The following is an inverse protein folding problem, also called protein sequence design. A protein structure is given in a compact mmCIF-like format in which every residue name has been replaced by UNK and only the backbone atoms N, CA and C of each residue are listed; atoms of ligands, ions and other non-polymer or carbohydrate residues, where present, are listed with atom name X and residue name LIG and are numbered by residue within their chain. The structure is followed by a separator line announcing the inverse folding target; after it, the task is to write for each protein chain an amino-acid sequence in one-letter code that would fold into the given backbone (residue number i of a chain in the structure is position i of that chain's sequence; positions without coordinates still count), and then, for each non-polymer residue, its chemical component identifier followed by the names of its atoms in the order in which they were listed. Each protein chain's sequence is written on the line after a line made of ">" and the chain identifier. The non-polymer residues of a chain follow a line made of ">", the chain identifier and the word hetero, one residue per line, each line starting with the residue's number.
data_IF_694042393601
#
_entry.id   IF_694042393601
#
_cell.length_a   1.000
_cell.length_b   1.000
_cell.length_c   1.000
_cell.angle_alpha   90.00
_cell.angle_beta   90.00
_cell.angle_gamma   90.00
#
_symmetry.space_group_name_H-M   'P 1'
#
loop_
_entity.id
_entity.type
_entity.pdbx_description
1 polymer ?
#
# COMPACT_ATOMS: atom_id res chain seq x y z
N UNK A 1 6.98 -17.36 -8.15
CA UNK A 1 7.07 -18.20 -6.75
C UNK A 1 6.70 -19.25 -6.62
N UNK A 2 7.19 -20.62 -5.69
CA UNK A 2 6.57 -21.66 -6.01
C UNK A 2 5.21 -22.59 -5.34
N UNK A 3 4.79 -22.72 -6.24
CA UNK A 3 3.11 -22.99 -5.82
C UNK A 3 2.85 -23.49 -4.55
N UNK A 4 3.74 -24.13 -3.92
CA UNK A 4 3.80 -24.65 -2.37
C UNK A 4 3.58 -23.36 -1.69
N UNK A 5 4.38 -22.84 -1.93
CA UNK A 5 4.48 -20.81 -0.94
C UNK A 5 3.63 -20.37 -0.99
N UNK A 6 2.32 -20.44 -2.62
CA UNK A 6 1.59 -19.94 -2.83
C UNK A 6 0.19 -19.78 -2.10
N UNK A 7 0.13 -21.45 -2.05
CA UNK A 7 -0.81 -22.33 -1.80
C UNK A 7 -0.88 -21.75 -0.15
N UNK A 8 0.98 -21.63 1.28
CA UNK A 8 0.88 -21.56 2.37
C UNK A 8 0.74 -20.38 2.87
N UNK A 9 0.78 -19.58 1.81
CA UNK A 9 0.64 -17.82 1.68
C UNK A 9 -1.17 -17.62 2.11
N UNK A 10 -2.03 -18.18 1.28
CA UNK A 10 -3.21 -18.21 0.65
C UNK A 10 -4.34 -18.10 1.71
N UNK A 11 -3.34 -19.80 2.59
CA UNK A 11 -4.01 -20.29 3.55
C UNK A 11 -4.06 -19.25 4.39
N UNK A 12 -2.43 -18.61 4.98
CA UNK A 12 -2.36 -18.01 5.64
C UNK A 12 -2.91 -16.37 5.87
N UNK A 13 -3.16 -15.93 4.93
CA UNK A 13 -4.14 -15.20 4.67
C UNK A 13 -5.59 -15.52 5.64
N UNK A 14 -6.21 -16.47 5.18
CA UNK A 14 -7.82 -16.67 5.74
C UNK A 14 -7.69 -16.26 7.69
N UNK A 15 -6.28 -16.60 7.98
CA UNK A 15 -6.33 -16.23 9.60
C UNK A 15 -5.85 -15.39 9.75
N UNK A 16 -5.64 -14.02 8.68
CA UNK A 16 -5.39 -12.85 9.30
C UNK A 16 -6.25 -11.68 9.29
N UNK A 17 -6.32 -10.76 10.58
CA UNK A 17 -7.38 -9.95 10.29
C UNK A 17 -6.86 -8.78 9.51
N UNK A 18 -5.72 -8.55 9.43
CA UNK A 18 -5.14 -7.52 8.22
C UNK A 18 -4.47 -8.07 7.57
N UNK A 19 -3.91 -7.45 6.28
CA UNK A 19 -3.09 -7.78 5.21
C UNK A 19 -2.59 -6.97 4.30
N UNK A 20 -1.33 -6.63 3.99
CA UNK A 20 -0.36 -5.68 3.20
C UNK A 20 0.04 -6.58 2.08
N UNK A 21 -0.57 -6.64 0.84
CA UNK A 21 -0.25 -7.13 -0.17
C UNK A 21 0.37 -5.90 -0.79
N UNK A 22 1.71 -6.16 -1.54
CA UNK A 22 1.79 -5.38 -2.74
C UNK A 22 0.47 -5.91 -4.32
N UNK A 23 1.06 -4.54 -5.17
CA UNK A 23 -0.14 -5.54 -6.12
C UNK A 23 -0.23 -6.29 -6.59
N UNK A 24 1.16 -6.80 -6.99
CA UNK A 24 1.50 -8.27 -7.73
C UNK A 24 1.10 -9.31 -7.10
N UNK A 25 1.19 -9.49 -5.21
CA UNK A 25 1.14 -10.12 -4.55
C UNK A 25 -0.07 -10.44 -3.97
N UNK A 26 -1.39 -9.30 -4.05
CA UNK A 26 -2.85 -9.38 -4.47
C UNK A 26 -3.24 -10.07 -6.01
N UNK A 27 -2.52 -9.70 -7.28
CA UNK A 27 -2.75 -10.77 -8.24
C UNK A 27 -2.42 -12.28 -8.14
N UNK A 28 -1.37 -12.77 -7.39
CA UNK A 28 -1.10 -14.17 -7.31
C UNK A 28 -2.21 -14.60 -6.01
N UNK A 29 -2.26 -13.48 -4.66
CA UNK A 29 -3.85 -14.54 -4.02
C UNK A 29 -5.26 -14.54 -4.31
N UNK A 30 -5.50 -13.69 -5.43
CA UNK A 30 -6.77 -13.83 -6.38
C UNK A 30 -6.59 -14.15 -7.03
N UNK A 31 -5.66 -14.80 -8.00
CA UNK A 31 -5.92 -15.54 -9.04
C UNK A 31 -6.05 -14.29 -10.18
N UNK A 32 -5.72 -12.72 -9.88
CA UNK A 32 -6.51 -11.74 -11.23
C UNK A 32 -5.40 -10.78 -11.38
N UNK A 33 -5.42 -10.14 -12.48
CA UNK A 33 -4.69 -8.98 -12.49
C UNK A 33 -5.12 -7.56 -12.10
N UNK A 34 -5.00 -6.94 -11.53
CA UNK A 34 -6.11 -5.91 -11.32
C UNK A 34 -5.45 -4.71 -12.08
N UNK A 35 -5.81 -4.24 -12.65
CA UNK A 35 -5.17 -2.90 -13.49
C UNK A 35 -5.87 -1.44 -12.86
N UNK A 36 -7.37 -1.75 -12.42
CA UNK A 36 -7.46 -0.40 -12.48
C UNK A 36 -7.82 -0.09 -11.03
N UNK A 37 -8.38 1.00 -9.99
CA UNK A 37 -8.78 1.11 -8.87
C UNK A 37 -10.15 0.17 -8.47
N UNK A 38 -10.66 0.29 -9.49
CA UNK A 38 -11.68 -0.43 -9.20
C UNK A 38 -11.50 -2.17 -9.19
N UNK A 39 -10.70 -2.64 -9.92
CA UNK A 39 -10.31 -4.10 -9.46
C UNK A 39 -9.35 -4.30 -8.80
N UNK A 40 -8.51 -3.37 -7.89
CA UNK A 40 -7.59 -3.47 -6.92
C UNK A 40 -8.76 -3.59 -6.01
N UNK A 41 -9.99 -2.34 -5.97
CA UNK A 41 -11.06 -3.01 -4.59
C UNK A 41 -11.66 -4.39 -4.47
N UNK A 42 -12.26 -4.75 -5.85
CA UNK A 42 -12.33 -6.19 -5.99
C UNK A 42 -11.49 -6.83 -5.60
N UNK A 43 -10.44 -6.74 -6.18
CA UNK A 43 -9.67 -8.09 -5.91
C UNK A 43 -9.26 -8.23 -4.17
N UNK A 44 -9.07 -6.78 -3.48
CA UNK A 44 -8.88 -6.93 -2.16
C UNK A 44 -10.19 -7.67 -1.37
N UNK A 45 -11.59 -7.33 -1.95
CA UNK A 45 -12.85 -7.88 -1.32
C UNK A 45 -13.46 -9.06 -1.35
N UNK A 46 -12.09 -9.88 -2.63
CA UNK A 46 -12.34 -11.62 -2.66
C UNK A 46 -11.62 -12.21 -1.62
N UNK A 47 -10.63 -12.05 -0.75
CA UNK A 47 -9.75 -12.27 -0.11
C UNK A 47 -10.63 -12.71 1.08
N UNK A 48 -10.55 -13.96 1.74
CA UNK A 48 -11.69 -14.14 2.61
C UNK A 48 -10.34 -14.29 3.68
N UNK A 49 -10.89 -13.97 4.99
CA UNK A 49 -10.09 -13.71 6.05
C UNK A 49 -10.20 -12.32 6.42
N UNK A 50 -9.29 -11.78 6.16
CA UNK A 50 -9.18 -9.97 6.62
C UNK A 50 -10.16 -9.64 6.42
N UNK A 51 -10.42 -8.32 7.46
CA UNK A 51 -11.71 -7.13 7.50
C UNK A 51 -10.81 -6.31 7.04
N UNK A 52 -9.63 -6.16 6.90
CA UNK A 52 -8.99 -4.83 5.99
C UNK A 52 -7.77 -5.54 5.18
N UNK A 53 -7.53 -4.90 3.95
CA UNK A 53 -6.95 -5.28 3.02
C UNK A 53 -6.28 -3.87 2.70
N UNK A 54 -4.58 -3.90 2.81
CA UNK A 54 -4.30 -2.58 2.52
C UNK A 54 -2.72 -3.17 1.06
N UNK A 55 -3.17 -2.33 -0.16
CA UNK A 55 -2.55 -2.75 -1.29
C UNK A 55 -1.73 -1.72 -1.19
N UNK A 56 -0.21 -2.17 -1.40
CA UNK A 56 0.97 -1.24 -1.39
C UNK A 56 1.80 -1.13 -3.23
N UNK A 57 2.29 -0.22 -3.66
CA UNK A 57 3.43 -0.44 -4.71
C UNK A 57 1.79 -0.39 -5.74
N UNK A 58 0.93 0.54 -6.12
CA UNK A 58 -0.33 0.45 -6.48
C UNK A 58 0.49 1.89 -7.87
N UNK A 59 0.86 1.39 -9.00
CA UNK A 59 0.86 2.35 -9.85
C UNK A 59 -0.06 3.74 -9.66
N UNK A 60 0.01 5.06 -9.83
CA UNK A 60 -0.73 6.08 -10.10
C UNK A 60 -0.26 7.05 -10.69
N UNK A 61 -1.38 7.69 -11.40
CA UNK A 61 -1.37 8.82 -12.22
C UNK A 61 -2.70 10.03 -12.13
N UNK A 62 -1.89 11.00 -11.62
CA UNK A 62 -2.39 12.38 -11.79
C UNK A 62 -2.00 13.60 -12.73
N UNK A 63 -2.41 14.72 -12.23
CA UNK A 63 -1.84 16.14 -13.56
C UNK A 63 -0.50 15.65 -12.87
N UNK A 64 -0.10 15.86 -11.50
CA UNK A 64 1.61 16.16 -11.35
C UNK A 64 2.16 15.23 -11.74
N UNK A 65 1.94 13.47 -12.28
CA UNK A 65 2.88 12.77 -13.35
C UNK A 65 2.66 11.73 -12.57
N UNK A 66 3.66 10.66 -12.72
CA UNK A 66 3.89 9.13 -12.53
C UNK A 66 3.82 9.47 -10.71
N UNK A 67 2.77 8.75 -10.40
CA UNK A 67 3.38 8.00 -8.49
C UNK A 67 3.01 6.74 -8.13
N UNK A 68 2.91 7.01 -7.05
CA UNK A 68 2.96 5.48 -6.16
C UNK A 68 1.55 5.53 -5.39
N UNK A 69 0.67 4.11 -4.89
CA UNK A 69 -0.24 4.59 -3.65
C UNK A 69 -0.59 3.55 -3.36
N UNK A 70 -1.19 3.83 -1.98
CA UNK A 70 -1.60 2.87 -0.99
C UNK A 70 -3.13 2.90 -1.25
N UNK A 71 -3.69 1.74 -0.90
CA UNK A 71 -5.41 1.77 -0.77
C UNK A 71 -5.42 0.73 0.13
N UNK A 72 -6.46 1.53 1.03
CA UNK A 72 -6.61 0.39 2.53
C UNK A 72 -8.01 0.32 1.97
N UNK A 73 -8.46 -0.91 1.97
CA UNK A 73 -9.86 -1.81 1.14
C UNK A 73 -10.54 -2.37 2.90
N UNK A 74 -11.77 -2.00 3.38
CA UNK A 74 -12.93 -2.68 3.90
C UNK A 74 -14.30 -3.27 3.34
N UNK A 75 -14.69 -3.68 4.14
CA UNK A 75 -16.24 -4.14 3.81
C UNK A 75 -16.90 -3.17 3.43
N UNK A 76 -16.78 -1.50 3.93
CA UNK A 76 -17.68 -0.87 3.73
C UNK A 76 -17.09 0.09 2.96
N UNK A 77 -15.90 0.79 2.66
CA UNK A 77 -15.51 1.42 1.82
C UNK A 77 -13.98 1.26 1.05
N UNK A 78 -13.36 1.95 0.71
CA UNK A 78 -11.67 2.54 0.60
C UNK A 78 -11.26 3.15 0.62
N UNK A 79 -9.72 3.86 1.20
CA UNK A 79 -9.73 4.84 1.02
C UNK A 79 -7.78 4.69 0.28
N UNK A 80 -7.54 5.78 -0.61
CA UNK A 80 -6.22 6.26 -1.08
C UNK A 80 -5.38 7.33 -0.91
N UNK A 81 -4.12 6.87 -0.09
CA UNK A 81 -2.93 7.71 -0.04
C UNK A 81 -2.31 7.79 -1.48
N UNK A 82 -1.86 8.53 -2.16
CA UNK A 82 -0.93 8.47 -3.16
C UNK A 82 0.23 9.55 -3.15
N UNK A 83 1.61 9.58 -3.48
CA UNK A 83 2.88 10.34 -3.87
C UNK A 83 3.48 9.90 -4.75
N UNK A 84 4.50 11.39 -5.05
CA UNK A 84 5.69 10.37 -6.04
C UNK A 84 6.29 9.14 -6.17
N UNK A 85 6.74 8.67 -7.36
CA UNK A 85 7.43 7.68 -7.26
C UNK A 85 8.77 7.85 -7.41
N UNK A 86 10.02 7.28 -6.92
CA UNK A 86 11.16 7.35 -7.16
C UNK A 86 11.45 5.87 -7.81
N UNK A 87 12.60 6.75 -8.93
CA UNK A 87 13.12 5.67 -9.98
C UNK A 87 14.02 4.76 -9.20
N UNK A 88 13.69 4.08 -7.60
CA UNK A 88 14.96 3.10 -7.21
C UNK A 88 13.71 2.28 -6.85
N UNK A 89 14.37 1.03 -6.09
CA UNK A 89 14.11 0.00 -5.78
C UNK A 89 14.67 0.25 -4.28
N UNK A 90 14.56 -0.02 -3.02
CA UNK A 90 14.66 0.24 -1.97
C UNK A 90 14.32 -0.98 -1.15
N UNK A 91 15.51 -1.70 -0.80
CA UNK A 91 15.42 -2.60 0.25
C UNK A 91 14.74 -2.43 1.54
N UNK A 92 13.79 -3.10 2.42
CA UNK A 92 12.88 -2.50 3.46
C UNK A 92 12.12 -1.61 3.77
N UNK A 93 11.51 -1.10 2.48
CA UNK A 93 10.80 -0.32 2.31
C UNK A 93 9.28 -0.97 2.51
N UNK A 94 8.79 -2.02 2.21
CA UNK A 94 7.75 -2.88 1.91
C UNK A 94 7.78 -2.84 4.15
N UNK A 95 8.71 -3.32 4.57
CA UNK A 95 9.15 -3.87 6.31
C UNK A 95 8.70 -2.36 6.62
N UNK A 96 9.56 -1.45 6.28
CA UNK A 96 9.30 0.32 7.14
C UNK A 96 7.47 0.39 7.04
N UNK A 97 6.86 0.36 5.85
CA UNK A 97 5.48 0.62 5.49
C UNK A 97 4.68 -0.49 6.20
N UNK A 98 4.61 -1.48 6.28
CA UNK A 98 4.21 -2.29 7.73
C UNK A 98 4.08 -2.23 8.86
N UNK A 99 5.52 -1.80 9.59
CA UNK A 99 5.45 -1.75 10.60
C UNK A 99 4.99 -0.14 11.24
N UNK A 100 5.48 0.70 10.34
CA UNK A 100 4.01 1.75 10.56
C UNK A 100 2.60 1.51 10.53
N UNK A 101 1.98 1.10 9.60
CA UNK A 101 0.66 0.47 9.10
C UNK A 101 0.57 -0.13 10.86
N UNK A 102 0.89 -1.11 10.76
CA UNK A 102 0.68 -2.09 12.06
C UNK A 102 0.79 -1.06 13.45
N UNK A 103 1.39 -0.22 13.69
CA UNK A 103 2.04 0.71 14.57
C UNK A 103 0.68 1.72 14.91
N UNK A 104 -0.13 2.03 13.91
CA UNK A 104 -1.58 2.80 13.79
C UNK A 104 -2.01 2.57 14.08
N UNK A 105 -2.90 0.92 13.20
CA UNK A 105 -3.84 0.29 13.83
C UNK A 105 -3.64 -0.51 14.90
N UNK A 106 -2.53 -0.88 16.09
CA UNK A 106 -2.73 -1.53 17.10
C UNK A 106 -3.18 -0.17 18.43
N UNK A 107 -3.05 1.28 17.82
CA UNK A 107 -2.90 2.05 18.72
C UNK A 107 -4.63 2.80 18.23
N UNK A 108 -5.48 2.09 17.12
CA UNK A 108 -6.33 2.37 16.84
C UNK A 108 -6.86 3.76 16.06
N UNK A 109 -5.55 4.07 15.55
CA UNK A 109 -5.65 5.26 15.20
C UNK A 109 -6.56 5.30 13.62
N UNK A 110 -7.37 6.08 13.04
CA UNK A 110 -8.11 6.04 11.66
C UNK A 110 -7.80 5.82 10.73
N UNK A 111 -8.23 4.73 9.58
CA UNK A 111 -7.46 4.26 8.29
C UNK A 111 -6.60 5.48 8.15
N UNK A 112 -7.09 6.32 6.92
CA UNK A 112 -6.81 7.18 6.90
C UNK A 112 -5.99 8.07 7.27
N UNK A 113 -6.02 8.29 8.67
CA UNK A 113 -4.70 8.99 9.37
C UNK A 113 -3.77 7.79 9.40
N UNK A 114 -3.60 6.65 9.34
CA UNK A 114 -2.54 5.72 9.29
C UNK A 114 -2.18 5.67 8.51
N UNK A 115 -3.19 5.60 6.86
CA UNK A 115 -2.10 5.42 5.67
C UNK A 115 -1.37 6.72 5.43
N UNK A 116 -1.78 7.85 5.81
CA UNK A 116 -1.44 9.37 5.38
C UNK A 116 -0.08 9.40 6.23
N UNK A 117 0.03 8.49 7.63
CA UNK A 117 1.30 8.71 8.42
C UNK A 117 2.44 7.52 7.61
N UNK A 118 2.02 6.84 7.39
CA UNK A 118 2.64 5.63 6.74
C UNK A 118 3.55 6.17 5.71
N UNK A 119 2.72 6.61 4.08
CA UNK A 119 3.03 7.75 3.40
C UNK A 119 4.09 8.47 3.82
N UNK A 120 3.75 9.41 4.68
CA UNK A 120 4.81 10.30 4.88
C UNK A 120 6.17 10.08 5.44
N UNK A 121 6.09 8.74 6.38
CA UNK A 121 7.27 8.44 6.87
C UNK A 121 8.04 7.61 5.70
N UNK A 122 7.54 6.81 5.30
CA UNK A 122 8.17 6.33 4.08
C UNK A 122 8.92 6.90 2.85
N UNK A 123 8.12 7.84 2.77
CA UNK A 123 9.02 9.38 1.52
C UNK A 123 9.68 9.87 2.49
N UNK A 124 9.68 10.26 3.57
CA UNK A 124 11.13 11.01 4.03
C UNK A 124 12.49 10.12 4.55
N UNK A 125 11.64 9.23 4.47
CA UNK A 125 12.87 7.87 4.48
C UNK A 125 13.77 7.81 3.57
N UNK A 126 12.88 7.91 2.27
CA UNK A 126 13.64 7.08 0.63
C UNK A 126 14.22 8.71 0.49
N UNK A 127 13.33 9.63 0.68
CA UNK A 127 14.11 10.85 0.30
C UNK A 127 15.39 10.78 0.55
N UNK A 128 15.75 10.69 1.76
CA UNK A 128 17.41 10.97 2.20
C UNK A 128 18.14 9.39 1.64
N UNK A 129 17.31 8.27 2.04
CA UNK A 129 18.20 7.00 1.50
C UNK A 129 18.76 7.59 -0.41
N UNK A 130 18.22 8.38 -1.20
CA UNK A 130 18.62 8.76 -2.51
C UNK A 130 19.46 9.48 -2.17
N UNK A 131 19.65 10.42 -0.91
CA UNK A 131 20.78 11.40 -1.11
C UNK A 131 21.83 10.77 -0.63
N UNK A 132 21.75 9.31 -0.59
CA UNK A 132 23.06 8.83 0.10
C UNK A 132 23.39 7.47 -0.85
N UNK A 133 24.95 7.26 -0.60
CA UNK A 133 24.99 6.00 -1.69
C UNK A 133 25.13 4.66 -0.65
N UNK A 134 24.18 3.82 -1.42
CA UNK A 134 23.42 2.41 -0.71
C UNK A 134 22.13 1.97 -1.19
N UNK A 135 21.78 0.98 -0.78
CA UNK A 135 20.57 0.54 -1.17
C UNK A 135 19.63 -0.12 0.27
N UNK A 136 20.37 0.28 1.31
CA UNK A 136 19.55 0.29 2.95
C UNK A 136 18.64 1.73 3.16
N UNK A 137 17.89 1.17 3.34
CA UNK A 137 16.83 2.57 4.26
C UNK A 137 18.27 3.25 5.11
N UNK A 138 17.78 4.77 4.88
CA UNK A 138 18.71 6.00 6.38
C UNK A 138 17.33 6.15 7.04
N UNK A 139 17.33 5.07 7.80
CA UNK A 139 15.77 5.35 8.88
C UNK A 139 16.63 5.74 10.12
N UNK A 140 15.57 6.65 10.75
CA UNK A 140 15.75 7.16 11.98
C UNK A 140 14.45 7.84 13.15
N UNK A 141 14.89 7.85 13.87
CA UNK A 141 13.36 7.71 15.28
C UNK A 141 12.61 8.74 14.91
N UNK A 142 13.44 10.03 14.83
CA UNK A 142 12.50 11.06 14.50
C UNK A 142 11.39 11.22 12.76
N UNK A 143 11.77 10.19 12.27
CA UNK A 143 11.10 10.05 11.00
C UNK A 143 9.42 9.62 11.31
N UNK A 144 9.17 9.10 12.39
CA UNK A 144 8.37 8.69 12.81
C UNK A 144 7.12 10.41 13.27
N UNK A 145 7.70 11.08 13.28
CA UNK A 145 7.43 12.51 13.14
C UNK A 145 6.87 13.71 11.67
N UNK A 146 7.42 12.31 10.37
CA UNK A 146 7.23 12.82 9.51
C UNK A 146 5.89 13.51 9.30
N UNK A 147 5.75 14.49 8.29
CA UNK A 147 3.80 15.14 7.90
C UNK A 147 3.49 14.16 7.29
N UNK A 148 2.24 13.68 8.08
CA UNK A 148 1.59 13.04 6.37
C UNK A 148 0.87 12.88 5.63
N UNK A 149 0.69 12.03 4.44
CA UNK A 149 0.14 12.58 3.41
C UNK A 149 -1.18 12.81 3.31
N UNK A 150 -1.79 13.31 2.29
CA UNK A 150 -3.13 13.62 2.21
C UNK A 150 -3.76 11.94 1.65
N UNK A 151 -5.29 11.45 2.39
CA UNK A 151 -6.03 10.79 1.81
C UNK A 151 -6.89 11.28 1.28
N UNK A 152 -7.83 9.97 0.27
CA UNK A 152 -8.98 10.32 -0.21
C UNK A 152 -9.61 9.47 -0.16
N UNK A 153 -10.93 9.66 0.68
CA UNK A 153 -11.99 8.67 0.09
C UNK A 153 -12.46 7.83 -0.93
N UNK A 154 -12.38 6.84 -1.23
CA UNK A 154 -12.74 6.67 -2.57
C UNK A 154 -14.38 6.27 -2.55
N UNK A 155 -15.47 6.92 -3.06
CA UNK A 155 -16.58 6.42 -3.13
C UNK A 155 -17.04 4.99 -3.36
N UNK A 156 -17.80 4.34 -3.24
CA UNK A 156 -18.33 3.31 -3.74
C UNK A 156 -18.79 2.97 -5.26
N UNK A 157 -18.79 3.89 -5.97
CA UNK A 157 -18.82 4.11 -7.57
C UNK A 157 -18.00 5.27 -8.02
N UNK A 158 -16.94 5.84 -7.30
CA UNK A 158 -16.51 6.68 -8.01
C UNK A 158 -15.61 6.00 -9.48
N UNK A 159 -15.46 6.53 -10.68
CA UNK A 159 -14.90 6.65 -12.01
C UNK A 159 -13.44 6.29 -11.61
N UNK A 160 -13.04 5.15 -11.92
CA UNK A 160 -11.25 5.26 -11.72
C UNK A 160 -10.79 6.01 -12.61
N UNK A 161 -10.08 6.99 -12.11
CA UNK A 161 -9.03 7.95 -12.74
C UNK A 161 -7.51 7.18 -13.10
N UNK A 162 -7.53 6.05 -13.23
CA UNK A 162 -6.17 5.45 -13.62
C UNK A 162 -5.72 5.38 -15.26
N UNK A 163 -4.64 6.07 -15.38
CA UNK A 163 -4.25 6.49 -16.90
C UNK A 163 -4.58 5.07 -17.48
N UNK A 164 -4.69 5.53 -18.60
CA UNK A 164 -4.66 4.37 -19.84
C UNK A 164 -3.53 4.98 -20.37
N UNK A 165 -1.85 3.99 -19.97
CA UNK A 165 -1.23 3.91 -20.63
C UNK A 165 -1.36 3.57 -22.50
N UNK A 166 -1.19 4.55 -22.83
CA UNK A 166 -1.37 4.40 -24.45
C UNK A 166 0.32 3.15 -25.08
#
# INVERSE_FOLDING_TARGET
>A
VPDETVSLMTDAVQHADVVVPNLAELGILTGTEPRTLDDIVRAARSLTGPHLVIVTSVPYHDDGGDGIAMVGVTGEGAVLTHGPLFDRYFNGAGDLTSAVLTAGLVKGEPLDATLGKAAGVVHTVLERTVAHPGDELDWWPEDAAAQPWKTVILAPNAPSRVGRSS
#
